data_IF_028862904066
#
_entry.id   IF_028862904066
#
_cell.length_a   1.000
_cell.length_b   1.000
_cell.length_c   1.000
_cell.angle_alpha   90.00
_cell.angle_beta   90.00
_cell.angle_gamma   90.00
#
_symmetry.space_group_name_H-M   'P 1'
#
loop_
_entity.id
_entity.type
_entity.pdbx_description
1 polymer ?
#
# COMPACT_ATOMS: atom_id res chain seq x y z
N UNK A 1 2.82 28.70 4.41
CA UNK A 1 2.69 28.13 3.49
C UNK A 1 1.79 27.46 3.53
N UNK A 2 0.91 27.07 2.20
CA UNK A 2 -0.07 26.27 2.07
C UNK A 2 0.30 24.54 1.96
N UNK A 3 -0.48 24.02 3.24
CA UNK A 3 -0.29 22.15 2.99
C UNK A 3 -0.62 21.94 1.42
N UNK A 4 0.54 20.92 1.05
CA UNK A 4 0.27 19.84 -0.02
C UNK A 4 0.42 18.97 -0.09
N UNK A 5 -0.57 18.02 -0.65
CA UNK A 5 -0.84 16.46 -0.48
C UNK A 5 -0.56 15.54 -2.08
N UNK A 6 0.33 14.98 -1.71
CA UNK A 6 0.75 14.03 -3.09
C UNK A 6 -0.18 12.50 -3.34
N UNK A 7 -1.47 12.53 -3.76
CA UNK A 7 -1.70 10.94 -4.04
C UNK A 7 -1.23 10.68 -4.67
N UNK A 8 -0.73 9.20 -4.13
CA UNK A 8 0.21 8.12 -5.27
C UNK A 8 -1.27 6.61 -5.23
N UNK A 9 -1.53 6.62 -6.61
CA UNK A 9 -2.82 6.00 -6.72
C UNK A 9 -2.06 5.10 -7.89
N UNK A 10 -1.89 3.56 -7.46
CA UNK A 10 -2.27 2.87 -8.90
C UNK A 10 -3.18 1.94 -9.07
N UNK A 11 -3.60 1.37 -10.14
CA UNK A 11 -5.17 1.34 -10.82
C UNK A 11 -4.87 0.46 -11.76
N UNK A 12 -5.65 -0.45 -12.28
CA UNK A 12 -5.38 -1.24 -13.40
C UNK A 12 -6.99 -1.71 -13.64
N UNK A 13 -8.12 -1.61 -13.26
CA UNK A 13 -8.91 -1.43 -13.74
C UNK A 13 -9.93 0.10 -13.07
N UNK A 14 -11.61 -0.53 -13.79
CA UNK A 14 -12.96 0.52 -13.39
C UNK A 14 -12.24 2.26 -13.19
N UNK A 15 -11.96 2.65 -14.70
CA UNK A 15 -11.48 4.01 -14.52
C UNK A 15 -12.49 4.67 -13.42
N UNK A 16 -13.78 4.73 -14.16
CA UNK A 16 -15.33 5.63 -12.95
C UNK A 16 -14.85 5.41 -11.40
N UNK A 17 -14.53 4.25 -11.02
CA UNK A 17 -13.72 4.63 -9.51
C UNK A 17 -12.80 5.05 -9.28
N UNK A 18 -11.82 5.48 -10.27
CA UNK A 18 -10.59 6.32 -10.02
C UNK A 18 -11.18 7.99 -9.96
N UNK A 19 -12.03 7.60 -10.93
CA UNK A 19 -12.16 9.46 -11.30
C UNK A 19 -13.31 9.67 -10.05
N UNK A 20 -14.27 8.34 -9.76
CA UNK A 20 -15.07 9.30 -8.39
C UNK A 20 -14.02 9.44 -6.86
N UNK A 21 -12.91 8.67 -6.63
CA UNK A 21 -11.63 8.93 -5.95
C UNK A 21 -10.90 10.08 -6.09
N UNK A 22 -10.41 10.30 -6.77
CA UNK A 22 -9.73 12.12 -7.26
C UNK A 22 -10.85 12.73 -7.05
N UNK A 23 -12.28 12.51 -7.53
CA UNK A 23 -12.96 13.97 -7.21
C UNK A 23 -13.52 13.80 -5.46
N UNK A 24 -13.45 12.89 -5.05
CA UNK A 24 -13.57 13.16 -3.72
C UNK A 24 -12.65 13.66 -2.97
N UNK A 25 -11.30 13.48 -3.55
CA UNK A 25 -9.74 13.82 -2.81
C UNK A 25 -9.15 15.64 -3.63
N UNK A 26 -10.47 15.49 -4.65
CA UNK A 26 -10.21 17.28 -5.83
C UNK A 26 -9.85 18.84 -4.75
N UNK A 27 -8.91 19.05 -4.60
CA UNK A 27 -8.88 20.55 -3.80
C UNK A 27 -7.60 21.16 -4.09
N UNK A 28 -7.41 22.21 -3.99
CA UNK A 28 -6.36 23.49 -4.37
C UNK A 28 -4.84 23.03 -3.44
N UNK A 29 -4.98 22.22 -2.63
CA UNK A 29 -3.80 21.61 -1.87
C UNK A 29 -3.31 20.07 -2.50
N UNK A 30 -4.25 19.59 -3.48
CA UNK A 30 -4.07 17.71 -4.12
C UNK A 30 -3.59 17.92 -5.18
N UNK A 31 -2.45 16.91 -5.49
CA UNK A 31 -2.27 16.37 -6.43
C UNK A 31 -2.10 14.94 -6.57
N UNK A 32 -2.20 14.45 -7.84
CA UNK A 32 -2.82 12.80 -7.95
C UNK A 32 -1.66 12.61 -9.51
N UNK A 33 -0.77 11.85 -8.54
CA UNK A 33 0.61 11.44 -9.20
C UNK A 33 0.14 9.32 -9.66
N UNK A 34 -0.60 9.23 -10.93
CA UNK A 34 -1.21 7.89 -11.08
C UNK A 34 -0.61 6.92 -11.88
N UNK A 35 -0.04 5.58 -11.90
CA UNK A 35 0.39 4.79 -12.56
C UNK A 35 -0.76 3.76 -12.92
N UNK A 36 -1.26 3.76 -14.49
CA UNK A 36 -2.08 2.40 -14.29
C UNK A 36 -1.06 1.38 -14.79
N UNK A 37 -1.21 0.35 -14.46
CA UNK A 37 -0.25 -0.77 -14.90
C UNK A 37 -0.58 -0.99 -16.80
N UNK A 38 0.58 -1.22 -16.95
CA UNK A 38 1.02 -1.65 -18.83
C UNK A 38 0.71 -2.51 -18.66
N UNK A 39 -0.32 -3.24 -18.38
CA UNK A 39 -1.04 -4.30 -19.03
C UNK A 39 -2.39 -3.94 -19.39
N UNK A 40 -2.89 -2.96 -18.91
CA UNK A 40 -3.93 -2.52 -19.35
C UNK A 40 -4.03 -1.17 -20.16
N UNK A 41 -5.36 -1.12 -21.26
CA UNK A 41 -5.28 0.50 -21.70
C UNK A 41 -5.22 1.31 -20.69
N UNK A 42 -4.65 2.33 -20.89
CA UNK A 42 -4.53 3.93 -20.53
C UNK A 42 -5.69 4.70 -20.70
N UNK A 43 -6.46 4.89 -21.90
CA UNK A 43 -7.04 5.19 -22.60
C UNK A 43 -8.50 5.59 -22.28
N UNK A 44 -9.50 4.70 -21.22
CA UNK A 44 -10.47 4.83 -20.83
C UNK A 44 -10.00 6.34 -19.20
N UNK A 45 -9.24 5.91 -18.55
CA UNK A 45 -8.40 6.42 -17.46
C UNK A 45 -8.02 8.14 -18.18
N UNK A 46 -7.11 8.13 -18.98
CA UNK A 46 -6.92 9.60 -19.80
C UNK A 46 -8.17 10.37 -20.17
N UNK A 47 -8.87 9.87 -20.38
CA UNK A 47 -10.53 10.54 -21.27
C UNK A 47 -11.01 11.13 -20.09
N UNK A 48 -11.36 10.19 -18.65
CA UNK A 48 -11.80 10.94 -17.34
C UNK A 48 -11.29 11.64 -16.66
N UNK A 49 -9.54 11.68 -16.79
CA UNK A 49 -8.70 12.46 -15.65
C UNK A 49 -7.43 13.19 -16.50
N UNK A 50 -7.22 13.22 -17.71
CA UNK A 50 -6.30 13.74 -18.81
C UNK A 50 -6.42 15.08 -18.75
N UNK A 51 -7.35 15.87 -18.38
CA UNK A 51 -7.57 17.21 -18.99
C UNK A 51 -7.43 18.02 -17.53
N UNK A 52 -7.02 17.11 -16.35
CA UNK A 52 -7.07 17.83 -14.62
C UNK A 52 -5.12 18.55 -14.73
N UNK A 53 -5.42 19.38 -14.39
CA UNK A 53 -3.91 20.14 -13.91
C UNK A 53 -2.99 19.35 -12.76
N UNK A 54 -3.60 19.42 -11.73
CA UNK A 54 -3.19 18.50 -11.11
C UNK A 54 -3.06 17.03 -10.90
N UNK A 55 -3.44 16.37 -12.00
CA UNK A 55 -3.38 14.66 -12.37
C UNK A 55 -2.12 14.55 -13.35
N UNK A 56 -1.34 13.89 -12.84
CA UNK A 56 -0.12 13.54 -13.28
C UNK A 56 -0.19 11.82 -13.34
N UNK A 57 -0.63 11.49 -14.82
CA UNK A 57 -0.36 9.80 -15.16
C UNK A 57 1.26 9.91 -15.51
N UNK A 58 1.74 8.51 -14.85
CA UNK A 58 2.94 8.13 -14.85
C UNK A 58 3.66 7.09 -16.44
N UNK A 59 4.39 8.26 -17.05
CA UNK A 59 4.69 7.98 -18.28
C UNK A 59 5.61 6.67 -18.33
N UNK A 60 5.98 6.61 -17.48
CA UNK A 60 7.21 5.24 -18.04
C UNK A 60 6.43 4.20 -16.98
N UNK A 61 5.11 3.90 -17.21
CA UNK A 61 4.42 2.59 -16.46
C UNK A 61 4.86 1.31 -16.61
N UNK A 62 4.90 0.43 -15.70
CA UNK A 62 5.47 -0.69 -15.01
C UNK A 62 4.26 -1.46 -15.34
N UNK A 63 5.02 -2.86 -15.89
CA UNK A 63 3.92 -4.53 -15.94
C UNK A 63 4.30 -4.53 -13.81
N UNK A 64 3.42 -4.38 -13.47
CA UNK A 64 2.57 -4.42 -12.40
C UNK A 64 2.36 -5.89 -12.02
N UNK A 65 2.99 -7.21 -11.42
CA UNK A 65 2.62 -8.04 -10.84
C UNK A 65 2.56 -8.56 -9.26
N UNK A 66 1.49 -8.76 -9.17
CA UNK A 66 0.45 -9.01 -7.97
C UNK A 66 1.67 -9.89 -6.99
N UNK A 67 2.38 -9.14 -5.63
CA UNK A 67 3.37 -10.03 -5.26
C UNK A 67 4.62 -9.55 -5.24
N UNK A 68 4.99 -8.98 -6.91
CA UNK A 68 6.00 -8.36 -7.27
C UNK A 68 6.74 -7.08 -6.71
N UNK A 69 8.57 -7.30 -6.79
CA UNK A 69 8.77 -6.06 -6.98
C UNK A 69 8.56 -5.18 -7.64
N UNK A 70 8.01 -5.28 -8.53
CA UNK A 70 7.34 -4.27 -10.11
C UNK A 70 6.38 -3.61 -9.25
N UNK A 71 5.66 -3.38 -8.34
CA UNK A 71 4.64 -2.41 -7.11
C UNK A 71 5.71 -1.49 -7.06
N UNK A 72 6.86 -1.91 -6.25
CA UNK A 72 7.89 -1.38 -5.42
C UNK A 72 8.36 0.00 -6.50
N UNK A 73 8.82 -0.80 -7.64
CA UNK A 73 8.84 0.16 -8.75
C UNK A 73 8.33 1.46 -9.60
N UNK A 74 7.34 0.61 -9.41
CA UNK A 74 5.78 1.54 -9.71
C UNK A 74 5.59 3.05 -8.97
N UNK A 75 5.89 2.17 -7.43
CA UNK A 75 5.92 3.28 -6.34
C UNK A 75 6.91 4.48 -6.17
N UNK A 76 7.96 3.81 -6.24
CA UNK A 76 9.67 4.61 -6.52
C UNK A 76 9.37 5.66 -7.48
N UNK A 77 8.73 5.11 -8.62
CA UNK A 77 8.56 6.36 -10.19
C UNK A 77 7.67 7.25 -9.64
N UNK A 78 6.04 6.89 -8.84
CA UNK A 78 5.52 7.84 -8.74
C UNK A 78 6.13 8.61 -7.78
N UNK A 79 6.68 8.60 -7.02
CA UNK A 79 7.59 9.28 -5.69
C UNK A 79 8.53 10.18 -6.11
N UNK A 80 9.23 9.81 -7.16
CA UNK A 80 10.36 10.42 -7.65
C UNK A 80 9.68 11.79 -8.54
N UNK A 81 8.28 10.91 -9.37
CA UNK A 81 7.35 12.14 -10.26
C UNK A 81 6.78 13.17 -9.25
N UNK A 82 6.25 12.62 -7.97
CA UNK A 82 5.76 13.37 -7.23
C UNK A 82 6.61 14.90 -6.12
N UNK A 83 8.07 13.57 -6.18
CA UNK A 83 8.92 15.13 -5.53
C UNK A 83 9.61 16.03 -6.17
N UNK A 84 9.47 15.42 -7.77
CA UNK A 84 9.72 16.55 -8.72
C UNK A 84 8.76 18.29 -8.54
N UNK A 85 7.15 17.67 -8.30
CA UNK A 85 6.25 18.50 -8.28
C UNK A 85 6.21 19.33 -6.96
N UNK A 86 7.04 18.90 -5.61
CA UNK A 86 6.57 19.17 -4.44
C UNK A 86 5.53 18.84 -3.75
N UNK A 87 5.96 18.28 -2.54
CA UNK A 87 4.45 18.03 -1.23
C UNK A 87 5.01 18.19 0.09
N UNK A 88 3.98 18.54 1.01
CA UNK A 88 4.42 17.93 2.36
C UNK A 88 4.00 17.09 2.79
N UNK A 89 3.41 15.72 2.42
CA UNK A 89 2.59 14.34 2.70
C UNK A 89 2.48 13.89 1.23
N UNK A 90 2.35 12.96 1.00
CA UNK A 90 2.05 11.81 0.18
C UNK A 90 1.66 10.58 0.70
N UNK A 91 0.64 10.08 0.01
CA UNK A 91 -0.20 9.18 0.59
C UNK A 91 -0.42 8.35 -0.43
N UNK A 92 0.16 7.20 -0.51
CA UNK A 92 -0.44 5.78 -1.28
C UNK A 92 -1.79 5.11 -1.03
N UNK A 93 -2.53 4.94 -1.96
CA UNK A 93 -3.62 4.66 -2.67
C UNK A 93 -3.06 3.38 -3.60
N UNK A 94 -4.56 3.02 -3.63
CA UNK A 94 -5.06 2.22 -4.48
C UNK A 94 -6.34 2.43 -5.68
N UNK A 95 -6.39 2.31 -6.49
CA UNK A 95 -7.71 2.62 -7.29
C UNK A 95 -9.44 2.10 -6.38
N UNK A 96 -8.80 0.80 -5.84
CA UNK A 96 -10.32 0.51 -4.34
C UNK A 96 -10.06 0.92 -3.42
N UNK A 97 -9.09 2.26 -3.09
CA UNK A 97 -9.11 3.06 -1.80
C UNK A 97 -10.50 3.66 -1.97
N UNK A 98 -11.38 4.23 -0.50
CA UNK A 98 -11.94 5.44 -0.78
C UNK A 98 -11.78 6.58 0.37
N UNK A 99 -11.49 7.31 0.81
CA UNK A 99 -11.53 8.41 1.66
C UNK A 99 -12.71 8.39 2.82
N UNK A 100 -12.74 8.34 3.75
CA UNK A 100 -13.87 8.04 4.95
C UNK A 100 -13.98 9.57 5.69
N UNK A 101 -13.26 10.89 5.63
CA UNK A 101 -12.79 11.68 5.88
C UNK A 101 -12.81 13.10 4.92
N UNK A 102 -13.64 14.07 5.42
CA UNK A 102 -13.50 15.24 4.75
C UNK A 102 -12.23 15.38 3.43
N UNK A 103 -12.46 16.01 2.71
CA UNK A 103 -10.86 17.11 2.66
C UNK A 103 -10.70 17.98 3.59
N UNK A 104 -11.44 18.65 4.59
CA UNK A 104 -11.28 19.57 5.24
C UNK A 104 -10.40 18.61 6.60
N UNK A 105 -10.97 17.93 6.56
CA UNK A 105 -10.66 16.99 7.93
C UNK A 105 -9.27 16.70 7.83
N UNK A 106 -8.90 15.78 6.28
CA UNK A 106 -7.67 15.61 5.79
C UNK A 106 -6.58 17.00 5.85
N UNK A 107 -6.81 17.80 5.56
CA UNK A 107 -5.77 18.94 5.33
C UNK A 107 -5.28 19.21 6.95
N UNK A 108 -6.61 19.17 7.64
CA UNK A 108 -5.87 19.90 8.99
C UNK A 108 -5.74 18.95 9.89
N UNK A 109 -5.34 17.34 9.32
CA UNK A 109 -5.18 16.13 10.01
C UNK A 109 -3.41 16.53 9.58
N UNK A 110 -3.39 16.64 8.08
CA UNK A 110 -1.43 16.65 7.91
C UNK A 110 -1.16 18.16 8.27
N UNK A 111 -1.72 19.07 8.00
CA UNK A 111 -1.16 20.22 8.45
C UNK A 111 -0.63 20.43 10.22
N UNK A 112 -1.38 19.91 10.73
CA UNK A 112 -0.85 19.16 12.16
C UNK A 112 0.20 18.05 12.60
N UNK A 113 0.18 17.29 11.72
CA UNK A 113 0.93 16.35 11.25
C UNK A 113 2.98 16.03 11.09
N UNK A 114 3.47 15.93 12.30
CA UNK A 114 4.82 15.28 12.57
C UNK A 114 5.24 14.33 12.60
N UNK A 115 4.20 12.94 12.31
CA UNK A 115 5.01 11.80 11.80
C UNK A 115 5.15 11.27 10.57
N UNK A 116 5.48 9.98 10.91
CA UNK A 116 5.63 9.15 9.67
C UNK A 116 4.14 7.87 9.98
N UNK A 117 3.12 7.91 9.02
CA UNK A 117 1.99 6.94 9.07
C UNK A 117 2.28 5.51 8.23
N UNK A 118 3.32 4.80 8.79
CA UNK A 118 3.44 3.41 8.13
C UNK A 118 3.15 2.19 9.05
N UNK A 119 2.10 1.46 8.65
CA UNK A 119 2.47 -0.27 9.90
C UNK A 119 3.43 -0.90 9.73
N UNK A 120 3.80 -1.17 10.89
CA UNK A 120 5.03 -2.25 10.94
C UNK A 120 5.11 -3.40 11.67
N UNK A 121 5.72 -3.91 11.83
CA UNK A 121 6.53 -5.28 12.95
C UNK A 121 7.29 -5.70 12.50
N UNK A 122 8.35 -6.20 13.59
CA UNK A 122 9.73 -7.08 13.06
C UNK A 122 9.34 -8.46 12.96
N UNK A 123 10.12 -9.00 12.36
CA UNK A 123 9.70 -10.09 11.25
C UNK A 123 10.04 -11.33 12.76
N UNK A 124 10.67 -11.27 13.28
CA UNK A 124 10.94 -11.90 14.46
C UNK A 124 9.43 -11.88 15.17
N UNK A 125 8.81 -11.11 15.34
CA UNK A 125 7.41 -11.17 16.21
C UNK A 125 6.15 -11.51 14.98
N UNK A 126 7.01 -12.03 14.21
CA UNK A 126 5.68 -12.42 12.93
C UNK A 126 6.58 -13.65 11.91
N UNK A 127 6.98 -14.64 12.57
CA UNK A 127 7.98 -15.48 12.34
C UNK A 127 7.17 -16.37 10.93
N UNK A 128 5.91 -16.17 10.87
CA UNK A 128 5.10 -16.78 9.84
C UNK A 128 5.85 -16.29 8.43
N UNK A 129 6.58 -14.44 8.56
CA UNK A 129 6.24 -13.81 7.53
C UNK A 129 8.14 -14.05 6.72
N UNK A 130 8.95 -15.13 7.66
CA UNK A 130 10.62 -15.20 7.57
C UNK A 130 10.53 -16.15 6.01
N UNK A 131 9.32 -16.51 5.54
CA UNK A 131 9.51 -17.13 4.45
C UNK A 131 9.87 -16.34 3.17
N UNK A 132 9.05 -14.85 2.97
CA UNK A 132 9.27 -14.23 1.99
C UNK A 132 10.29 -14.00 2.15
N UNK A 133 11.66 -13.85 2.60
CA UNK A 133 12.54 -13.21 2.79
C UNK A 133 13.81 -14.57 2.63
N UNK A 134 13.70 -15.41 3.01
CA UNK A 134 14.50 -16.58 3.41
C UNK A 134 14.51 -17.65 1.63
N UNK A 135 13.78 -17.13 1.59
CA UNK A 135 13.15 -17.99 -0.32
C UNK A 135 13.49 -17.23 -1.14
N UNK A 136 13.66 -17.97 -2.30
CA UNK A 136 13.75 -16.76 -4.19
C UNK A 136 12.26 -17.00 -4.25
N UNK A 137 11.95 -15.90 -4.87
CA UNK A 137 10.24 -15.19 -5.60
C UNK A 137 10.85 -14.67 -6.81
N UNK A 138 11.21 -15.03 -7.65
CA UNK A 138 11.27 -14.62 -9.25
C UNK A 138 10.08 -14.15 -10.29
N UNK A 139 8.97 -13.47 -8.82
CA UNK A 139 7.61 -13.24 -9.69
C UNK A 139 7.44 -12.23 -10.95
N UNK A 140 7.99 -11.09 -10.91
CA UNK A 140 8.35 -10.28 -11.67
C UNK A 140 8.97 -11.11 -12.98
N UNK A 141 9.98 -12.27 -12.94
CA UNK A 141 10.21 -12.62 -14.50
C UNK A 141 9.07 -13.46 -14.60
N UNK A 142 8.22 -14.07 -13.60
CA UNK A 142 6.93 -15.64 -14.08
C UNK A 142 6.17 -15.22 -13.51
N UNK A 143 5.05 -14.24 -14.00
CA UNK A 143 4.08 -13.63 -13.27
C UNK A 143 2.88 -14.56 -12.74
N UNK A 144 2.45 -14.33 -11.31
CA UNK A 144 1.62 -15.38 -10.95
C UNK A 144 0.18 -15.07 -11.44
N UNK A 145 0.09 -13.75 -11.96
CA UNK A 145 -1.18 -13.46 -12.45
C UNK A 145 -1.46 -12.59 -13.56
N UNK A 146 -2.26 -12.63 -14.51
CA UNK A 146 -2.48 -11.94 -15.64
C UNK A 146 -4.07 -11.68 -15.38
N UNK A 147 -4.06 -10.13 -14.84
CA UNK A 147 -5.45 -9.71 -14.53
C UNK A 147 -6.61 -9.43 -16.03
N UNK A 148 -6.21 -9.31 -16.69
CA UNK A 148 -6.57 -9.39 -18.24
C UNK A 148 -7.45 -10.40 -18.84
N UNK A 149 -7.30 -11.26 -18.36
CA UNK A 149 -7.96 -12.49 -18.95
C UNK A 149 -8.52 -13.83 -18.25
N UNK A 150 -9.67 -13.82 -18.22
CA UNK A 150 -10.11 -14.74 -17.34
C UNK A 150 -10.08 -16.14 -18.62
N UNK A 151 -9.30 -16.05 -19.48
CA UNK A 151 -9.26 -17.20 -20.91
C UNK A 151 -7.83 -17.28 -20.76
N UNK A 152 -6.78 -17.64 -20.14
CA UNK A 152 -5.11 -17.89 -20.06
C UNK A 152 -4.90 -19.64 -19.66
N UNK A 153 -4.47 -20.27 -20.44
CA UNK A 153 -4.44 -21.39 -19.59
C UNK A 153 -3.13 -21.56 -18.01
N UNK A 154 -4.66 -20.99 -17.26
CA UNK A 154 -4.06 -21.01 -16.07
C UNK A 154 -3.08 -22.18 -15.23
N UNK A 155 -3.61 -23.10 -15.83
CA UNK A 155 -2.98 -24.81 -15.55
C UNK A 155 -1.42 -25.29 -15.82
N UNK A 156 -0.37 -24.79 -16.84
CA UNK A 156 0.44 -25.04 -17.07
C UNK A 156 1.35 -23.92 -15.87
N UNK A 157 0.99 -22.78 -15.76
CA UNK A 157 1.70 -21.69 -15.01
C UNK A 157 1.56 -22.02 -13.49
N UNK A 158 0.66 -22.76 -13.35
CA UNK A 158 -0.05 -23.74 -11.64
C UNK A 158 0.79 -24.70 -11.22
N UNK A 159 0.86 -24.97 -12.34
CA UNK A 159 1.66 -26.52 -12.33
C UNK A 159 3.31 -26.02 -12.31
N UNK A 160 3.79 -25.37 -12.83
CA UNK A 160 5.31 -24.99 -12.71
C UNK A 160 5.41 -23.94 -11.74
N UNK A 161 4.50 -23.18 -11.29
CA UNK A 161 4.94 -22.24 -9.94
C UNK A 161 4.58 -23.33 -8.29
N UNK A 162 4.14 -24.45 -8.67
CA UNK A 162 3.59 -25.43 -7.62
C UNK A 162 4.72 -26.20 -7.87
N UNK A 163 5.14 -26.45 -8.65
CA UNK A 163 6.41 -27.56 -8.49
C UNK A 163 7.37 -26.64 -8.24
N UNK A 164 7.80 -25.18 -8.53
CA UNK A 164 9.10 -24.28 -7.67
C UNK A 164 8.46 -24.02 -6.51
N UNK A 165 7.51 -23.91 -6.01
CA UNK A 165 7.17 -23.68 -4.88
C UNK A 165 7.55 -24.80 -3.86
N UNK A 166 7.17 -26.12 -3.88
CA UNK A 166 7.55 -27.09 -3.61
C UNK A 166 9.07 -27.50 -3.84
N UNK A 167 9.74 -26.96 -4.54
CA UNK A 167 11.04 -27.51 -4.38
C UNK A 167 11.80 -26.38 -3.89
N UNK A 168 11.73 -25.23 -3.91
CA UNK A 168 12.14 -23.79 -3.10
C UNK A 168 12.89 -24.16 -2.26
N UNK A 169 12.46 -24.63 -0.93
CA UNK A 169 12.87 -25.44 0.38
C UNK A 169 13.92 -25.99 0.03
N UNK A 170 14.65 -27.22 -0.78
CA UNK A 170 15.54 -27.21 -1.14
C UNK A 170 16.62 -26.19 -1.47
N UNK A 171 16.32 -25.32 -1.86
CA UNK A 171 17.13 -24.08 -2.38
C UNK A 171 18.15 -23.42 -0.99
N UNK A 172 19.29 -22.78 -1.13
CA UNK A 172 19.77 -21.96 -0.32
C UNK A 172 19.06 -21.51 0.28
N UNK A 173 18.99 -21.20 1.70
CA UNK A 173 18.17 -19.71 2.43
C UNK A 173 18.98 -18.49 2.48
N UNK A 174 18.32 -17.59 1.98
CA UNK A 174 18.85 -16.45 1.53
C UNK A 174 19.10 -15.63 2.75
N UNK A 175 20.64 -15.14 3.07
CA UNK A 175 20.64 -14.21 4.08
C UNK A 175 20.20 -13.17 4.48
N UNK A 176 19.11 -12.39 5.42
CA UNK A 176 18.51 -10.96 5.17
C UNK A 176 20.21 -10.30 5.01
N UNK A 177 19.83 -8.58 4.51
CA UNK A 177 20.65 -7.60 4.30
C UNK A 177 21.48 -7.51 5.83
N UNK A 178 23.28 -7.47 5.99
CA UNK A 178 23.49 -7.50 6.87
C UNK A 178 23.94 -6.17 7.28
N UNK A 179 23.38 -5.70 8.95
CA UNK A 179 23.32 -4.90 9.51
C UNK A 179 21.79 -3.93 9.25
N UNK A 180 20.71 -4.30 8.43
CA UNK A 180 19.50 -4.45 9.18
C UNK A 180 18.39 -5.28 9.54
N UNK A 181 17.57 -4.67 10.29
CA UNK A 181 16.67 -5.81 10.91
C UNK A 181 16.03 -5.54 10.13
N UNK A 182 14.93 -7.17 9.63
CA UNK A 182 13.63 -6.76 8.97
C UNK A 182 12.28 -6.20 9.69
N UNK A 183 11.79 -5.39 8.82
CA UNK A 183 10.53 -5.36 9.56
C UNK A 183 9.43 -5.37 7.93
N UNK A 184 8.20 -5.54 8.52
CA UNK A 184 6.89 -5.88 7.72
C UNK A 184 6.04 -4.72 7.75
N UNK A 185 5.02 -4.67 7.36
CA UNK A 185 3.41 -4.10 7.08
C UNK A 185 3.15 -3.99 6.29
N UNK A 186 1.66 -3.26 5.50
CA UNK A 186 0.64 -3.64 4.88
C UNK A 186 1.61 -2.72 3.61
N UNK A 187 1.32 -2.36 2.62
CA UNK A 187 1.92 -1.74 1.81
C UNK A 187 1.45 -0.25 1.79
N UNK A 188 0.16 0.64 2.17
CA UNK A 188 -0.17 1.29 2.62
C UNK A 188 0.22 2.41 3.64
N UNK A 189 0.57 3.26 3.34
CA UNK A 189 1.14 4.32 4.23
C UNK A 189 1.15 6.23 3.85
N UNK A 190 1.12 6.84 4.78
CA UNK A 190 1.26 8.46 4.31
C UNK A 190 2.78 8.87 4.74
N UNK A 191 3.43 9.35 4.16
CA UNK A 191 4.92 9.86 4.86
C UNK A 191 5.35 11.60 4.16
N UNK A 192 6.05 12.02 5.04
CA UNK A 192 6.43 13.32 4.90
C UNK A 192 7.16 14.04 3.64
N UNK A 193 7.71 14.90 2.82
CA UNK A 193 8.66 15.31 1.62
C UNK A 193 10.10 14.84 2.45
N UNK A 194 10.44 14.56 3.36
CA UNK A 194 11.52 14.81 4.32
C UNK A 194 12.18 13.37 4.24
N UNK A 195 11.27 12.61 4.80
CA UNK A 195 11.02 11.28 4.88
C UNK A 195 11.31 10.44 3.44
N UNK A 196 10.40 10.77 2.27
CA UNK A 196 10.46 10.04 0.82
C UNK A 196 11.97 10.52 0.44
N UNK A 197 12.30 11.71 0.84
CA UNK A 197 13.60 12.18 -0.08
C UNK A 197 14.53 11.09 0.14
N UNK A 198 14.42 10.67 1.89
CA UNK A 198 15.59 9.90 2.68
C UNK A 198 15.83 8.72 1.73
N UNK A 199 14.35 7.64 1.90
CA UNK A 199 14.17 6.94 0.90
C UNK A 199 14.54 6.60 -0.40
N UNK A 200 14.42 7.67 -1.29
CA UNK A 200 14.83 7.86 -2.63
C UNK A 200 16.80 8.06 -2.54
N UNK A 201 16.82 8.99 -1.63
CA UNK A 201 18.17 8.31 -1.50
C UNK A 201 19.17 7.04 -1.42
N UNK A 202 18.66 6.54 -0.06
CA UNK A 202 19.04 5.55 0.34
C UNK A 202 19.11 4.27 -0.91
N UNK A 203 17.36 4.46 -1.39
CA UNK A 203 17.53 3.58 -2.96
C UNK A 203 18.64 3.77 -4.14
N UNK A 204 18.99 4.96 -4.11
CA UNK A 204 20.12 5.31 -5.00
C UNK A 204 21.33 4.74 -4.79
N UNK A 205 21.73 4.75 -3.33
CA UNK A 205 22.75 4.79 -2.82
C UNK A 205 22.88 3.20 -2.54
N UNK A 206 22.28 2.17 -2.85
CA UNK A 206 22.25 0.95 -2.09
C UNK A 206 21.43 -0.02 -2.93
N UNK A 207 22.06 0.01 -4.24
CA UNK A 207 21.57 -0.39 -5.20
C UNK A 207 21.45 -2.13 -4.58
N UNK A 208 22.31 -2.59 -3.88
CA UNK A 208 22.26 -4.31 -3.64
C UNK A 208 20.89 -4.63 -2.89
N UNK A 209 20.25 -3.29 -2.48
CA UNK A 209 19.25 -3.68 -1.40
C UNK A 209 17.84 -3.74 -2.88
N UNK A 210 17.54 -3.13 -3.59
CA UNK A 210 17.09 -3.20 -4.92
C UNK A 210 17.02 -4.69 -5.44
N UNK A 211 18.01 -5.04 -5.28
CA UNK A 211 18.67 -6.40 -5.78
C UNK A 211 17.52 -7.16 -5.32
N UNK A 212 17.96 -7.73 -3.73
CA UNK A 212 17.80 -8.07 -2.83
C UNK A 212 16.15 -8.28 -2.87
N UNK A 213 15.13 -7.19 -2.35
CA UNK A 213 14.04 -7.20 -2.93
C UNK A 213 13.32 -7.25 -3.99
N UNK A 214 13.84 -7.57 -4.95
CA UNK A 214 13.47 -8.15 -6.66
C UNK A 214 13.32 -9.85 -6.59
N UNK A 215 13.69 -10.56 -5.56
CA UNK A 215 13.72 -11.55 -5.44
C UNK A 215 12.62 -12.19 -4.18
N UNK A 216 11.77 -11.04 -3.33
CA UNK A 216 11.26 -11.43 -2.41
C UNK A 216 9.75 -11.29 -2.62
N UNK A 217 9.05 -12.23 -1.91
CA UNK A 217 7.95 -12.05 -2.22
C UNK A 217 6.70 -11.03 -0.80
N UNK A 218 5.88 -10.23 -2.04
CA UNK A 218 5.40 -9.14 -1.06
C UNK A 218 6.36 -8.13 -1.21
N UNK A 219 7.23 -7.45 -1.51
CA UNK A 219 7.82 -6.64 -1.19
C UNK A 219 7.70 -5.75 -0.75
N UNK A 220 6.89 -5.10 -1.16
CA UNK A 220 6.40 -3.61 -0.70
C UNK A 220 5.81 -3.70 0.82
N UNK A 221 5.06 -4.53 0.95
CA UNK A 221 5.13 -5.18 2.67
C UNK A 221 6.35 -5.30 3.35
N UNK A 222 7.36 -4.63 2.45
CA UNK A 222 8.73 -4.88 3.86
C UNK A 222 9.89 -3.22 2.96
N UNK A 223 9.99 -3.12 2.01
CA UNK A 223 10.66 -2.32 1.48
C UNK A 223 11.01 -1.02 2.19
N UNK A 224 9.39 -0.41 2.43
CA UNK A 224 9.63 0.98 2.85
C UNK A 224 9.76 0.72 4.18
N UNK A 225 9.07 0.08 5.07
CA UNK A 225 9.59 -0.28 6.14
C UNK A 225 10.96 -0.43 6.73
N UNK A 226 11.50 -1.46 6.13
CA UNK A 226 12.83 -1.43 6.52
C UNK A 226 13.92 -0.48 6.05
N UNK A 227 13.74 0.07 5.09
CA UNK A 227 14.39 1.78 5.52
C UNK A 227 13.83 2.55 6.26
N UNK A 228 12.85 3.26 6.39
CA UNK A 228 12.53 3.91 7.43
C UNK A 228 12.96 3.26 8.83
N UNK A 229 12.52 2.05 9.46
CA UNK A 229 12.42 1.72 10.48
C UNK A 229 14.41 1.36 11.00
N UNK A 230 14.94 1.22 10.41
CA UNK A 230 16.38 1.17 10.21
C UNK A 230 17.07 2.67 10.18
N UNK A 231 16.36 3.38 10.77
CA UNK A 231 17.12 5.16 9.76
C UNK A 231 16.70 5.92 11.41
N UNK A 232 17.03 6.98 11.36
CA UNK A 232 16.50 7.77 12.51
C UNK A 232 14.91 8.57 12.55
N UNK A 233 14.40 8.15 11.33
CA UNK A 233 13.22 8.59 10.90
C UNK A 233 12.24 7.34 11.47
N UNK A 234 12.62 6.12 12.02
CA UNK A 234 12.08 5.26 12.77
C UNK A 234 11.04 5.95 14.08
N UNK A 235 11.74 6.72 14.36
CA UNK A 235 11.94 8.08 16.38
C UNK A 235 9.83 8.58 15.74
N UNK A 236 10.36 8.49 14.12
CA UNK A 236 8.95 9.35 13.53
C UNK A 236 7.54 8.47 13.39
N UNK A 237 7.75 7.43 12.93
CA UNK A 237 6.37 6.64 13.05
C UNK A 237 5.66 6.74 13.92
N UNK A 238 4.62 6.95 13.40
CA UNK A 238 3.31 6.85 14.41
C UNK A 238 3.45 5.65 15.32
N UNK A 239 3.12 5.43 17.14
CA UNK A 239 3.08 4.36 17.77
C UNK A 239 4.21 3.70 17.56
N UNK A 240 5.62 4.56 16.86
CA UNK A 240 6.81 3.68 17.68
C UNK A 240 7.21 3.15 18.90
N UNK A 241 6.89 4.19 19.83
CA UNK A 241 7.44 3.73 21.29
C UNK A 241 6.32 2.59 21.83
N UNK A 242 5.02 2.76 21.38
CA UNK A 242 4.55 2.18 21.74
C UNK A 242 4.01 0.61 21.04
N UNK A 243 4.62 0.31 20.02
CA UNK A 243 5.18 -1.02 19.83
C UNK A 243 6.11 -1.31 20.04
N UNK A 244 7.34 -0.49 20.51
CA UNK A 244 8.30 -1.39 21.35
C UNK A 244 7.81 -1.80 22.87
N UNK A 245 7.32 -1.09 23.37
CA UNK A 245 6.26 -1.60 24.69
C UNK A 245 5.47 -2.73 24.22
N UNK A 246 4.79 -2.83 23.82
CA UNK A 246 3.91 -4.53 23.55
C UNK A 246 5.24 -5.62 23.02
N UNK A 247 5.82 -4.95 22.09
CA UNK A 247 6.89 -5.91 21.56
C UNK A 247 7.38 -6.72 22.61
N UNK A 248 7.77 -5.98 23.46
CA UNK A 248 8.61 -6.42 24.71
C UNK A 248 7.86 -7.12 25.76
N UNK A 249 6.54 -6.94 25.90
CA UNK A 249 5.65 -7.44 26.80
C UNK A 249 5.36 -9.14 25.94
N UNK A 250 4.96 -8.80 25.37
CA UNK A 250 5.12 -10.15 24.25
C UNK A 250 5.97 -10.88 24.35
N UNK A 251 7.37 -10.18 24.10
CA UNK A 251 8.59 -11.51 24.71
C UNK A 251 8.81 -12.11 25.84
N UNK A 252 8.16 -11.40 26.77
CA UNK A 252 7.79 -11.64 28.47
C UNK A 252 6.83 -12.90 28.57
N UNK A 253 5.87 -12.69 27.41
CA UNK A 253 4.55 -13.48 27.93
C UNK A 253 4.44 -14.22 26.92
N UNK A 254 5.50 -14.81 26.03
CA UNK A 254 5.51 -16.14 25.20
C UNK A 254 4.34 -16.05 24.54
N UNK A 255 3.64 -14.87 24.37
CA UNK A 255 1.96 -14.59 23.18
C UNK A 255 2.59 -14.86 22.16
N UNK A 256 2.07 -16.29 21.25
CA UNK A 256 2.89 -16.72 19.82
C UNK A 256 1.79 -16.33 18.84
N UNK A 257 0.49 -15.72 19.25
CA UNK A 257 -0.54 -15.74 18.05
C UNK A 257 -0.13 -14.36 17.41
N UNK A 258 -0.40 -14.20 16.10
CA UNK A 258 -0.29 -12.90 15.18
C UNK A 258 -1.71 -12.14 15.20
N UNK A 259 -2.65 -12.70 16.08
CA UNK A 259 -3.56 -12.48 16.57
C UNK A 259 -4.32 -10.97 17.33
N UNK A 260 -2.39 -11.15 18.00
CA UNK A 260 -2.16 -10.21 19.44
C UNK A 260 -1.26 -8.88 18.72
N UNK A 261 -1.36 -8.18 17.71
CA UNK A 261 -0.68 -7.67 16.87
C UNK A 261 -1.32 -6.46 17.11
N UNK A 262 -1.21 -4.83 17.33
CA UNK A 262 -1.45 -3.63 17.45
C UNK A 262 -2.06 -3.52 16.21
N UNK A 263 -3.26 -2.95 16.08
CA UNK A 263 -4.04 -3.22 14.88
C UNK A 263 -3.24 -1.71 14.00
N UNK A 264 -3.59 -2.56 12.47
CA UNK A 264 -2.60 -1.21 11.10
C UNK A 264 -2.93 -0.27 11.15
N UNK A 265 -4.38 -0.14 11.41
CA UNK A 265 -5.24 1.51 11.41
C UNK A 265 -4.45 2.35 12.55
N UNK A 266 -4.24 2.06 13.63
CA UNK A 266 -3.41 2.68 14.76
C UNK A 266 -2.11 3.85 14.00
N UNK A 267 -1.84 2.65 13.13
CA UNK A 267 0.02 3.22 12.68
C UNK A 267 -0.29 3.94 11.20
N UNK A 268 -1.31 3.88 10.45
CA UNK A 268 -1.44 4.08 8.85
C UNK A 268 -2.84 4.79 8.62
N UNK A 269 -3.70 4.97 9.40
CA UNK A 269 -5.19 5.18 9.70
C UNK A 269 -5.78 4.80 8.39
N UNK A 270 -5.52 3.47 7.75
CA UNK A 270 -6.20 3.21 6.89
C UNK A 270 -7.13 1.93 7.35
N UNK A 271 -8.42 1.45 6.96
CA UNK A 271 -9.44 0.93 7.55
C UNK A 271 -9.63 -0.27 6.65
N UNK A 272 -9.50 -1.27 6.98
CA UNK A 272 -9.69 -2.65 6.20
C UNK A 272 -9.87 -3.84 6.76
N UNK A 273 -11.09 -4.16 6.35
CA UNK A 273 -11.81 -5.64 6.80
C UNK A 273 -11.20 -6.89 6.20
N UNK A 274 -10.99 -7.49 7.25
CA UNK A 274 -9.94 -8.73 6.70
C UNK A 274 -10.75 -10.39 7.47
N UNK A 275 -12.33 -9.58 7.59
CA UNK A 275 -13.73 -10.71 8.27
C UNK A 275 -13.45 -11.98 7.06
N UNK A 276 -13.05 -12.00 6.20
CA UNK A 276 -13.28 -12.63 5.07
C UNK A 276 -13.66 -13.92 5.42
N UNK A 277 -15.05 -14.83 4.97
CA UNK A 277 -15.49 -16.28 5.09
C UNK A 277 -14.82 -16.99 5.10
N UNK A 278 -13.64 -17.31 3.82
CA UNK A 278 -13.36 -18.17 3.26
C UNK A 278 -12.10 -18.16 3.79
N UNK A 279 -11.10 -19.21 3.45
CA UNK A 279 -9.82 -19.24 3.37
C UNK A 279 -8.75 -18.40 2.06
N UNK A 280 -9.47 -18.29 1.28
CA UNK A 280 -9.06 -17.43 -0.14
C UNK A 280 -9.59 -16.24 -0.03
N UNK A 281 -10.61 -15.53 0.92
CA UNK A 281 -11.00 -14.76 1.53
C UNK A 281 -9.98 -13.68 2.59
N UNK A 282 -9.47 -14.73 3.29
CA UNK A 282 -8.59 -13.96 4.43
C UNK A 282 -7.10 -13.40 3.47
N UNK A 283 -7.08 -14.39 2.20
CA UNK A 283 -5.67 -13.77 1.93
C UNK A 283 -5.78 -12.18 0.88
N UNK A 284 -7.65 -11.75 1.10
CA UNK A 284 -7.73 -10.23 0.16
C UNK A 284 -8.66 -10.36 1.44
N UNK A 285 -8.52 -8.26 1.27
CA UNK A 285 -9.89 -7.87 2.07
C UNK A 285 -10.71 -7.27 1.53
N UNK A 286 -12.09 -7.77 2.38
CA UNK A 286 -13.37 -7.56 1.94
C UNK A 286 -13.58 -6.48 0.92
N UNK A 287 -14.89 -6.77 0.55
CA UNK A 287 -15.65 -5.56 -0.60
C UNK A 287 -16.08 -4.80 0.54
N UNK A 288 -16.31 -3.69 0.82
CA UNK A 288 -16.88 -3.09 1.88
C UNK A 288 -18.54 -2.18 1.26
N UNK A 289 -19.60 -2.54 2.27
CA UNK A 289 -20.52 -2.07 1.69
C UNK A 289 -21.63 -1.86 2.55
N UNK A 290 -22.94 -1.66 2.80
CA UNK A 290 -23.74 -0.92 3.93
C UNK A 290 -23.43 -1.83 4.90
N UNK A 291 -23.20 -3.08 5.30
CA UNK A 291 -23.25 -3.62 6.67
C UNK A 291 -21.70 -2.68 7.78
N UNK A 292 -21.16 -2.35 6.73
CA UNK A 292 -19.49 -1.84 7.14
C UNK A 292 -19.87 -0.32 7.87
N UNK A 293 -21.13 0.37 7.44
CA UNK A 293 -21.34 2.01 7.21
C UNK A 293 -20.47 2.39 8.99
N UNK A 294 -21.52 1.45 9.74
CA UNK A 294 -21.42 1.98 11.66
C UNK A 294 -20.06 1.71 11.79
N UNK A 295 -19.06 0.87 11.22
CA UNK A 295 -17.17 0.78 11.39
C UNK A 295 -16.68 1.91 10.99
N UNK A 296 -17.29 2.18 9.90
CA UNK A 296 -16.53 2.77 9.15
C UNK A 296 -16.47 4.54 9.58
N UNK A 297 -17.61 5.01 10.26
CA UNK A 297 -18.15 6.17 10.78
C UNK A 297 -17.33 6.19 12.14
N UNK A 298 -17.40 5.18 13.17
CA UNK A 298 -16.24 5.18 14.17
C UNK A 298 -14.63 4.97 14.03
N UNK A 299 -14.32 4.41 12.73
CA UNK A 299 -13.23 4.45 12.96
C UNK A 299 -12.23 5.48 12.88
N UNK A 300 -11.46 5.80 13.03
CA UNK A 300 -10.23 6.85 13.68
C UNK A 300 -9.48 7.00 12.09
N UNK A 301 -9.81 5.93 11.32
CA UNK A 301 -8.88 5.69 9.52
C UNK A 301 -9.20 7.20 8.62
N UNK A 302 -8.43 7.61 7.52
CA UNK A 302 -8.78 8.50 6.49
C UNK A 302 -9.61 8.08 5.64
N UNK A 303 -8.88 6.44 5.39
CA UNK A 303 -9.32 6.11 4.30
C UNK A 303 -9.74 4.66 4.60
N UNK A 304 -10.89 3.91 4.23
CA UNK A 304 -11.24 2.86 3.63
C UNK A 304 -10.96 1.66 2.62
N UNK A 305 -10.28 0.58 2.67
CA UNK A 305 -10.89 -0.22 1.73
C UNK A 305 -11.10 -1.65 2.17
N UNK A 306 -11.81 -2.60 0.62
CA UNK A 306 -11.76 -2.41 -0.61
C UNK A 306 -12.92 -1.93 -0.96
N UNK A 307 -13.08 -0.97 -2.29
CA UNK A 307 -14.76 -0.68 -2.30
C UNK A 307 -14.71 -1.41 -4.21
N UNK A 308 -15.83 -1.71 -4.28
CA UNK A 308 -16.19 -2.04 -5.76
C UNK A 308 -17.39 -1.04 -6.43
N UNK A 309 -17.20 -0.29 -7.85
CA UNK A 309 -18.40 0.46 -8.09
C UNK A 309 -20.09 -0.07 -7.40
N UNK A 310 -19.35 -1.61 -8.14
CA UNK A 310 -20.95 -2.01 -7.83
C UNK A 310 -21.56 -2.84 -6.69
N UNK A 311 -20.56 -3.33 -5.81
CA UNK A 311 -21.09 -3.99 -4.57
C UNK A 311 -21.00 -2.75 -3.86
N UNK A 312 -20.47 -1.44 -3.58
CA UNK A 312 -20.31 -0.50 -2.26
C UNK A 312 -21.07 0.47 -2.89
N UNK A 313 -21.66 0.66 -4.27
CA UNK A 313 -22.92 1.59 -4.72
C UNK A 313 -23.52 2.28 -3.74
N UNK A 314 -24.18 1.63 -2.96
CA UNK A 314 -25.10 2.55 -1.78
C UNK A 314 -23.99 2.95 -0.54
N UNK A 315 -23.21 2.11 -0.30
CA UNK A 315 -22.29 2.94 0.88
C UNK A 315 -21.43 3.43 0.07
N UNK A 316 -21.01 3.97 -1.18
CA UNK A 316 -20.28 5.27 -1.70
C UNK A 316 -20.97 6.27 -1.62
N UNK A 317 -22.05 6.71 -2.21
CA UNK A 317 -23.21 7.21 -1.96
C UNK A 317 -23.52 7.77 -0.58
N UNK A 318 -23.16 7.05 0.33
CA UNK A 318 -24.04 7.14 1.80
C UNK A 318 -22.34 8.07 2.41
N UNK A 319 -21.08 7.49 2.07
CA UNK A 319 -19.55 7.81 2.57
C UNK A 319 -20.08 9.13 2.01
N UNK A 320 -20.11 9.51 0.17
CA UNK A 320 -20.27 11.03 -0.03
C UNK A 320 -21.15 12.21 0.49
N UNK A 321 -21.96 11.44 0.48
CA UNK A 321 -22.81 12.40 1.75
C UNK A 321 -22.49 12.68 2.97
N UNK A 322 -22.60 12.04 3.99
CA UNK A 322 -22.69 12.37 5.45
C UNK A 322 -21.10 12.34 5.93
N UNK A 323 -19.92 11.34 4.78
CA UNK A 323 -18.98 12.19 5.48
C UNK A 323 -17.89 12.82 5.02
N UNK A 324 -18.20 12.90 3.36
CA UNK A 324 -17.53 13.77 3.20
C UNK A 324 -18.48 15.17 2.72
N UNK A 325 -19.85 15.29 2.39
CA UNK A 325 -20.28 16.44 2.37
C UNK A 325 -20.60 16.69 0.92
N UNK A 326 -20.42 15.95 -0.17
CA UNK A 326 -20.25 16.38 -1.02
C UNK A 326 -21.82 15.87 -1.62
N UNK A 327 -22.60 17.30 -2.21
CA UNK A 327 -23.30 16.85 -3.12
C UNK A 327 -23.18 16.39 -4.64
N UNK A 328 -24.07 15.46 -5.04
CA UNK A 328 -24.26 14.89 -6.20
C UNK A 328 -24.72 15.82 -7.34
#
# INVERSE_FOLDING_TARGET
>A
MQMRIAFLIMAHDKPQQLLRLVQALDCAQASFHIHIDRKVDQSPFLELLGNRANVHFLSDRVVANWMGFSLVEATLRMLAQAAAHGFDYCVLLSGSDYPIKSRADLIAFFERADKEYIAFWRLEDRPSWKHKVQHYFPIDAIPIRNYSSNREPIYWRRLFWGRFFKYRKHLPKRRFLKGLVAYGGPDWWSLSYRCVEYVLNYVKDNPGYKRFYKYTSSPGEMFFQTIILNSEWARRVENFDNYGNWSAARAAHRIVSDGDMLPDEDFNYRYVDWSGETSAARETPAILDERDWESLCNSRSHFARKFDPLRSASLLHRIDRELLGISQ
#
